data_IF_931931073743
#
_entry.id   IF_931931073743
#
_cell.length_a   1.000
_cell.length_b   1.000
_cell.length_c   1.000
_cell.angle_alpha   90.00
_cell.angle_beta   90.00
_cell.angle_gamma   90.00
#
_symmetry.space_group_name_H-M   'P 1'
#
loop_
_entity.id
_entity.type
_entity.pdbx_description
1 polymer ?
#
# COMPACT_ATOMS: atom_id res chain seq x y z
N UNK A 1 -61.72 18.91 4.95
CA UNK A 1 -60.68 18.84 5.63
C UNK A 1 -59.97 17.55 5.69
N UNK A 2 -60.04 16.73 5.13
CA UNK A 2 -59.72 15.26 5.64
C UNK A 2 -58.47 15.33 4.34
N UNK A 3 -57.99 16.29 3.30
CA UNK A 3 -56.83 16.19 2.83
C UNK A 3 -55.91 16.83 3.06
N UNK A 4 -56.03 17.91 4.09
CA UNK A 4 -54.87 18.68 4.34
C UNK A 4 -54.32 17.88 5.18
N UNK A 5 -54.79 16.72 6.59
CA UNK A 5 -53.87 16.05 7.53
C UNK A 5 -52.85 15.08 6.21
N UNK A 6 -53.59 14.47 5.32
CA UNK A 6 -52.49 13.65 4.53
C UNK A 6 -51.72 13.91 3.65
N UNK A 7 -52.18 15.26 3.16
CA UNK A 7 -49.95 16.13 2.52
C UNK A 7 -49.70 16.23 3.39
N UNK A 8 -49.63 16.87 4.95
CA UNK A 8 -48.57 16.67 6.13
C UNK A 8 -48.36 15.61 6.07
N UNK A 9 -48.84 14.74 6.01
CA UNK A 9 -48.33 13.45 6.34
C UNK A 9 -47.46 12.70 5.35
N UNK A 10 -48.02 12.94 4.08
CA UNK A 10 -47.20 12.32 2.86
C UNK A 10 -45.50 13.67 2.61
N UNK A 11 -45.83 14.95 3.34
CA UNK A 11 -44.46 15.81 3.25
C UNK A 11 -43.67 15.13 4.21
N UNK A 12 -44.40 15.12 5.12
CA UNK A 12 -43.00 14.36 6.28
C UNK A 12 -42.56 13.17 6.20
N UNK A 13 -43.03 12.14 5.36
CA UNK A 13 -42.46 10.74 4.81
C UNK A 13 -41.89 11.27 3.86
N UNK A 14 -41.79 11.73 2.75
CA UNK A 14 -40.94 12.13 1.80
C UNK A 14 -39.84 13.01 2.44
N UNK A 15 -39.74 13.82 3.01
CA UNK A 15 -38.71 14.60 4.13
C UNK A 15 -38.00 13.57 4.83
N UNK A 16 -38.43 12.64 5.03
CA UNK A 16 -37.55 11.46 6.01
C UNK A 16 -37.27 10.37 5.34
N UNK A 17 -38.05 10.07 3.68
CA UNK A 17 -37.74 9.20 2.96
C UNK A 17 -36.55 9.89 2.36
N UNK A 18 -36.05 11.15 1.72
CA UNK A 18 -34.96 12.23 1.41
C UNK A 18 -33.60 12.44 2.23
N UNK A 19 -34.03 12.51 3.60
CA UNK A 19 -32.93 12.40 4.75
C UNK A 19 -32.15 10.78 4.66
N UNK A 20 -33.12 9.85 4.75
CA UNK A 20 -32.43 8.84 4.49
C UNK A 20 -31.63 8.14 3.70
N UNK A 21 -32.03 8.90 1.89
CA UNK A 21 -31.55 8.70 0.80
C UNK A 21 -30.24 9.44 1.32
N UNK A 22 -30.37 10.64 1.79
CA UNK A 22 -28.86 11.56 1.47
C UNK A 22 -27.72 10.76 2.54
N UNK A 23 -28.15 10.54 3.74
CA UNK A 23 -27.48 9.50 4.72
C UNK A 23 -26.59 8.54 3.68
N UNK A 24 -27.83 7.31 3.47
CA UNK A 24 -27.31 6.54 2.31
C UNK A 24 -26.18 7.17 1.45
N UNK A 25 -26.27 7.86 0.66
CA UNK A 25 -25.84 8.48 -0.21
C UNK A 25 -24.22 9.23 0.41
N UNK A 26 -23.82 10.03 1.31
CA UNK A 26 -22.95 9.58 2.36
C UNK A 26 -22.60 8.74 2.59
N UNK A 27 -22.91 7.97 3.18
CA UNK A 27 -22.64 6.57 3.89
C UNK A 27 -21.64 5.90 2.68
N UNK A 28 -22.18 5.80 1.48
CA UNK A 28 -21.26 5.01 0.09
C UNK A 28 -19.99 5.66 0.13
N UNK A 29 -20.11 7.27 -0.31
CA UNK A 29 -19.23 7.63 -0.44
C UNK A 29 -18.48 7.84 0.95
N UNK A 30 -18.75 8.23 1.79
CA UNK A 30 -17.35 7.83 3.02
C UNK A 30 -16.41 6.29 2.98
N UNK A 31 -17.52 5.76 2.71
CA UNK A 31 -17.06 4.18 2.29
C UNK A 31 -15.88 3.87 1.33
N UNK A 32 -15.97 4.01 0.24
CA UNK A 32 -15.12 4.81 -0.76
C UNK A 32 -13.92 5.29 -0.18
N UNK A 33 -14.21 6.58 -0.01
CA UNK A 33 -12.68 7.30 0.85
C UNK A 33 -11.96 6.28 1.95
N UNK A 34 -12.76 5.58 2.70
CA UNK A 34 -12.01 4.70 3.56
C UNK A 34 -11.34 3.68 2.75
N UNK A 35 -12.12 2.72 2.13
CA UNK A 35 -11.76 1.66 1.28
C UNK A 35 -9.82 2.34 0.20
N UNK A 36 -10.44 3.65 -0.06
CA UNK A 36 -8.88 4.26 -1.01
C UNK A 36 -7.91 4.76 0.04
N UNK A 37 -7.93 4.82 1.43
CA UNK A 37 -7.20 5.47 2.09
C UNK A 37 -6.57 4.20 2.71
N UNK A 38 -7.07 3.16 2.64
CA UNK A 38 -6.75 1.92 3.36
C UNK A 38 -5.61 1.15 2.29
N UNK A 39 -6.38 1.42 1.37
CA UNK A 39 -5.61 0.90 -0.65
C UNK A 39 -3.99 1.42 -0.31
N UNK A 40 -3.83 2.70 -0.34
CA UNK A 40 -3.08 4.06 -0.28
C UNK A 40 -2.32 3.34 0.82
N UNK A 41 -2.51 2.26 2.52
CA UNK A 41 -1.85 2.36 3.41
C UNK A 41 -1.07 1.05 3.22
N UNK A 42 -1.60 0.57 2.12
CA UNK A 42 -1.40 -0.89 1.75
C UNK A 42 0.05 -0.82 1.44
N UNK A 43 -0.29 -0.36 0.02
CA UNK A 43 0.66 0.05 -1.02
C UNK A 43 2.30 0.27 -0.04
N UNK A 44 2.04 1.24 0.76
CA UNK A 44 2.83 2.25 1.47
C UNK A 44 3.40 1.29 2.66
N UNK A 45 2.96 0.10 2.72
CA UNK A 45 3.50 -0.80 3.55
C UNK A 45 4.35 -1.96 2.31
N UNK A 46 3.60 -2.29 1.38
CA UNK A 46 4.32 -3.18 0.48
C UNK A 46 5.24 -2.41 -0.13
N UNK A 47 5.60 -0.93 -0.43
CA UNK A 47 7.05 -0.42 -0.83
C UNK A 47 7.96 -0.91 0.60
N UNK A 48 7.45 -0.52 1.38
CA UNK A 48 7.88 -0.50 2.95
C UNK A 48 8.80 -1.97 2.83
N UNK A 49 7.73 -3.17 2.58
CA UNK A 49 8.21 -4.81 2.67
C UNK A 49 9.59 -4.62 1.55
N UNK A 50 9.80 -4.39 0.56
CA UNK A 50 10.24 -4.67 -0.58
C UNK A 50 11.42 -3.95 -0.45
N UNK A 51 11.31 -2.80 0.08
CA UNK A 51 12.77 -1.86 0.44
C UNK A 51 13.82 -2.83 1.65
N UNK A 52 12.80 -3.14 2.32
CA UNK A 52 13.26 -3.75 3.94
C UNK A 52 13.91 -4.90 3.27
N UNK A 53 13.75 -6.01 2.50
CA UNK A 53 14.24 -7.22 1.46
C UNK A 53 15.50 -6.58 0.55
N UNK A 54 15.43 -5.81 -0.03
CA UNK A 54 16.68 -5.04 -0.72
C UNK A 54 17.58 -5.03 -0.04
N UNK A 55 17.75 -4.25 1.51
CA UNK A 55 18.16 -3.75 2.47
C UNK A 55 18.90 -4.90 2.84
N UNK A 56 18.58 -5.62 3.29
CA UNK A 56 18.70 -7.28 3.76
C UNK A 56 20.10 -7.80 2.82
N UNK A 57 19.26 -8.20 1.82
CA UNK A 57 19.83 -8.63 0.60
C UNK A 57 21.25 -7.91 0.01
N UNK A 58 21.48 -6.53 0.57
CA UNK A 58 22.58 -5.90 0.15
C UNK A 58 23.51 -6.11 1.41
N UNK A 59 23.18 -6.12 2.72
CA UNK A 59 23.78 -6.35 3.43
C UNK A 59 24.34 -7.74 4.01
N UNK A 60 23.62 -8.41 3.17
CA UNK A 60 24.24 -9.91 3.52
C UNK A 60 24.98 -9.93 2.32
N UNK A 61 25.12 -9.48 1.11
CA UNK A 61 26.27 -9.37 0.09
C UNK A 61 27.95 -8.61 0.76
N UNK A 62 27.31 -7.17 1.26
CA UNK A 62 28.45 -6.49 2.19
C UNK A 62 29.09 -7.34 3.21
N UNK A 63 28.44 -8.57 4.24
CA UNK A 63 28.59 -9.03 5.05
C UNK A 63 29.68 -10.20 4.97
N UNK A 64 28.83 -10.82 3.72
CA UNK A 64 29.09 -11.93 3.15
C UNK A 64 31.15 -12.23 2.06
N UNK A 65 31.09 -10.99 1.79
CA UNK A 65 32.35 -10.26 1.15
C UNK A 65 33.06 -9.88 1.87
N UNK A 66 33.19 -9.64 2.75
CA UNK A 66 33.84 -8.89 4.14
C UNK A 66 34.16 -10.24 5.10
N UNK A 67 33.50 -11.07 4.98
CA UNK A 67 33.92 -12.37 5.59
C UNK A 67 35.02 -12.92 5.13
N UNK A 68 34.90 -13.46 3.58
CA UNK A 68 35.72 -14.41 2.60
C UNK A 68 36.96 -13.71 2.76
N UNK A 69 36.86 -12.05 2.58
CA UNK A 69 37.99 -11.04 2.48
C UNK A 69 39.04 -11.50 3.95
N UNK A 70 38.61 -11.33 4.97
CA UNK A 70 38.89 -10.87 6.02
C UNK A 70 39.67 -12.53 6.51
N UNK A 71 38.66 -13.55 6.49
CA UNK A 71 38.76 -15.26 7.09
C UNK A 71 39.68 -15.82 5.73
N UNK A 72 39.25 -15.64 4.45
CA UNK A 72 39.56 -16.44 3.92
C UNK A 72 38.62 -17.90 3.20
N UNK A 73 38.08 -17.70 3.83
CA UNK A 73 37.09 -18.96 3.93
C UNK A 73 35.83 -18.84 3.07
N UNK A 74 35.62 -19.95 2.04
CA UNK A 74 34.45 -19.29 1.14
C UNK A 74 33.02 -19.86 1.90
N UNK A 75 33.09 -19.97 2.69
CA UNK A 75 31.68 -20.34 3.78
C UNK A 75 30.94 -19.56 3.64
N UNK A 76 31.58 -17.66 3.70
CA UNK A 76 31.10 -16.26 3.86
C UNK A 76 30.73 -15.89 2.23
N UNK A 77 31.50 -16.76 1.09
CA UNK A 77 30.90 -16.74 -0.18
C UNK A 77 29.57 -16.91 -0.61
N UNK A 78 28.86 -17.76 0.30
CA UNK A 78 27.24 -17.80 0.51
C UNK A 78 26.25 -16.91 0.46
N UNK A 79 26.44 -16.00 1.63
CA UNK A 79 25.86 -14.55 1.37
C UNK A 79 25.60 -13.63 0.17
N UNK A 80 26.88 -13.87 -0.17
CA UNK A 80 27.45 -12.91 -1.06
C UNK A 80 26.44 -13.35 -2.34
N UNK A 81 26.52 -14.47 -2.85
CA UNK A 81 26.41 -15.14 -4.15
C UNK A 81 24.82 -15.59 -4.54
N UNK A 82 24.09 -15.83 -2.82
CA UNK A 82 22.57 -15.37 -3.00
C UNK A 82 22.06 -14.50 -3.11
N UNK A 83 22.66 -13.20 -2.63
CA UNK A 83 22.32 -11.83 -2.65
C UNK A 83 22.59 -11.15 -4.19
N UNK A 84 23.66 -11.53 -4.93
CA UNK A 84 24.18 -11.48 -6.18
C UNK A 84 23.07 -12.15 -7.28
N UNK A 85 22.43 -12.90 -6.86
CA UNK A 85 21.01 -13.43 -7.82
C UNK A 85 19.49 -13.20 -7.64
N UNK A 86 19.53 -12.51 -6.22
CA UNK A 86 18.15 -12.02 -5.73
C UNK A 86 18.35 -10.22 -5.84
N UNK A 87 19.46 -9.78 -5.60
CA UNK A 87 18.74 -7.81 -5.88
C UNK A 87 18.84 -7.96 -7.11
N UNK A 88 18.74 -8.01 -7.90
CA UNK A 88 18.90 -7.45 -9.30
C UNK A 88 17.09 -7.64 -9.79
N UNK A 89 16.49 -8.81 -9.39
CA UNK A 89 14.98 -8.91 -9.26
C UNK A 89 14.05 -8.51 -7.94
N UNK A 90 14.73 -7.91 -6.84
CA UNK A 90 13.99 -6.71 -6.09
C UNK A 90 14.35 -5.82 -6.38
N UNK A 91 15.94 -4.72 -6.98
CA UNK A 91 15.48 -3.91 -7.37
C UNK A 91 14.55 -3.71 -9.00
N UNK A 92 14.32 -4.57 -9.57
CA UNK A 92 13.36 -4.15 -10.66
C UNK A 92 11.92 -4.35 -10.24
N UNK A 93 11.27 -5.24 -8.74
CA UNK A 93 10.31 -5.48 -8.54
C UNK A 93 9.67 -3.89 -7.70
N UNK A 94 10.56 -3.29 -6.70
CA UNK A 94 10.48 -2.39 -6.30
C UNK A 94 10.55 -1.07 -7.24
N UNK A 95 11.25 -0.70 -8.65
CA UNK A 95 11.13 -0.17 -9.35
C UNK A 95 9.50 0.02 -10.21
N UNK A 96 8.90 -1.12 -10.06
CA UNK A 96 7.70 -0.78 -10.62
C UNK A 96 6.67 -0.95 -9.55
N UNK A 97 6.81 -0.97 -8.07
CA UNK A 97 5.97 -0.47 -7.25
C UNK A 97 6.07 0.47 -7.02
N UNK A 98 6.90 1.26 -7.28
CA UNK A 98 6.89 2.82 -6.77
C UNK A 98 6.78 3.47 -8.50
N UNK A 99 6.41 2.83 -9.52
CA UNK A 99 6.23 3.41 -10.41
C UNK A 99 5.59 4.72 -10.87
N UNK A 100 4.58 4.94 -9.71
CA UNK A 100 3.27 5.58 -9.52
C UNK A 100 4.07 6.66 -9.29
N UNK A 101 4.99 6.92 -8.57
CA UNK A 101 6.04 8.14 -7.51
C UNK A 101 7.00 8.32 -8.33
N UNK A 102 7.40 9.03 -9.43
CA UNK A 102 8.71 9.56 -10.14
C UNK A 102 10.03 10.25 -9.30
N UNK A 103 9.78 10.89 -7.83
CA UNK A 103 10.26 10.90 -6.83
C UNK A 103 11.11 10.01 -6.31
N UNK A 104 10.12 8.59 -5.96
CA UNK A 104 10.59 7.17 -5.50
C UNK A 104 11.54 6.59 -6.37
N UNK A 105 11.29 6.69 -7.43
CA UNK A 105 12.20 6.04 -8.66
C UNK A 105 13.36 6.40 -8.58
N UNK A 106 13.26 7.97 -8.51
CA UNK A 106 14.84 8.61 -8.36
C UNK A 106 15.94 8.20 -7.37
N UNK A 107 15.32 7.56 -6.48
CA UNK A 107 16.01 7.35 -5.50
C UNK A 107 16.47 5.44 -5.49
N UNK A 108 15.80 4.83 -6.54
CA UNK A 108 16.34 3.66 -6.80
C UNK A 108 17.50 3.56 -7.47
#
# INVERSE_FOLDING_TARGET
>A
MKTGLQTKILGGFIMCSLILLMVAIVSVRNSQKFTDANEWVNHTHEVLYDLEQTMISSLDAETGARGYVITGKAEYLTSFTTAEATLPSQIEELTRVVSDNPSQQKNI
#
